data_IF_397759843515
#
_entry.id   IF_397759843515
#
_cell.length_a   1.000
_cell.length_b   1.000
_cell.length_c   1.000
_cell.angle_alpha   90.00
_cell.angle_beta   90.00
_cell.angle_gamma   90.00
#
_symmetry.space_group_name_H-M   'P 1'
#
loop_
_entity.id
_entity.type
_entity.pdbx_description
1 polymer ?
#
# COMPACT_ATOMS: atom_id res chain seq x y z
N UNK A 1 -14.90 48.62 -0.90
CA UNK A 1 -14.49 47.61 -1.47
C UNK A 1 -12.87 47.00 -0.70
N UNK A 2 -12.17 48.09 -0.24
CA UNK A 2 -11.02 47.74 0.48
C UNK A 2 -10.76 47.06 1.90
N UNK A 3 -12.28 47.18 2.60
CA UNK A 3 -12.59 46.51 4.15
C UNK A 3 -13.16 45.32 3.62
N UNK A 4 -13.92 44.93 2.12
CA UNK A 4 -14.25 43.31 2.39
C UNK A 4 -13.05 42.62 1.97
N UNK A 5 -11.90 43.11 0.83
CA UNK A 5 -10.93 42.58 0.28
C UNK A 5 -9.48 42.31 1.65
N UNK A 6 -9.71 43.08 2.83
CA UNK A 6 -8.87 43.34 4.18
C UNK A 6 -9.66 42.12 4.89
N UNK A 7 -10.83 41.73 5.30
CA UNK A 7 -11.58 40.63 5.47
C UNK A 7 -11.29 39.50 4.95
N UNK A 8 -11.74 39.30 3.87
CA UNK A 8 -11.37 37.90 2.93
C UNK A 8 -9.52 37.79 3.09
N UNK A 9 -8.85 38.41 3.08
CA UNK A 9 -7.73 37.97 2.68
C UNK A 9 -7.35 37.59 4.45
N UNK A 10 -7.63 38.37 5.12
CA UNK A 10 -7.62 37.67 6.90
C UNK A 10 -8.16 36.40 7.35
N UNK A 11 -9.52 36.41 7.20
CA UNK A 11 -9.87 35.04 6.83
C UNK A 11 -9.25 33.91 6.03
N UNK A 12 -8.84 34.30 4.56
CA UNK A 12 -7.72 33.33 4.31
C UNK A 12 -6.46 32.88 4.47
N UNK A 13 -5.96 33.48 5.05
CA UNK A 13 -4.95 32.99 6.43
C UNK A 13 -5.01 31.82 7.37
N UNK A 14 -6.12 32.42 7.67
CA UNK A 14 -6.85 31.57 8.83
C UNK A 14 -7.44 30.31 8.33
N UNK A 15 -7.56 30.29 7.19
CA UNK A 15 -8.15 28.48 6.36
C UNK A 15 -7.21 28.40 5.42
N UNK A 16 -6.21 28.47 4.95
CA UNK A 16 -5.21 27.71 4.10
C UNK A 16 -4.39 27.01 5.10
N UNK A 17 -4.27 27.27 6.13
CA UNK A 17 -3.73 26.28 6.61
C UNK A 17 -4.28 24.88 7.40
N UNK A 18 -5.54 24.51 7.78
CA UNK A 18 -6.43 23.90 8.25
C UNK A 18 -6.45 22.92 6.91
N UNK A 19 -7.16 23.56 5.54
CA UNK A 19 -7.61 23.17 4.66
C UNK A 19 -6.59 22.36 4.05
N UNK A 20 -5.18 23.06 3.67
CA UNK A 20 -4.30 22.12 3.50
C UNK A 20 -3.62 21.07 4.04
N UNK A 21 -3.70 20.79 5.28
CA UNK A 21 -3.92 20.21 6.54
C UNK A 21 -4.80 19.09 6.23
N UNK A 22 -5.96 19.02 5.89
CA UNK A 22 -7.35 18.10 5.79
C UNK A 22 -7.01 17.28 4.33
N UNK A 23 -6.80 18.52 3.33
CA UNK A 23 -6.48 18.25 1.78
C UNK A 23 -4.94 16.93 1.81
N UNK A 24 -4.02 17.52 2.51
CA UNK A 24 -2.66 16.65 2.98
C UNK A 24 -3.08 15.39 3.45
N UNK A 25 -3.74 15.11 4.68
CA UNK A 25 -4.27 14.00 5.25
C UNK A 25 -5.15 12.85 3.80
N UNK A 26 -5.58 13.47 3.33
CA UNK A 26 -6.58 12.52 2.07
C UNK A 26 -5.44 12.58 1.27
N UNK A 27 -4.67 13.42 0.62
CA UNK A 27 -3.70 12.50 -0.08
C UNK A 27 -2.82 11.26 0.54
N UNK A 28 -1.74 12.09 1.99
CA UNK A 28 -1.09 11.31 2.38
C UNK A 28 -1.64 9.94 2.58
N UNK A 29 -2.84 9.61 2.95
CA UNK A 29 -3.78 8.23 3.31
C UNK A 29 -3.84 7.70 1.44
N UNK A 30 -4.11 8.45 0.67
CA UNK A 30 -4.33 7.72 -0.48
C UNK A 30 -2.57 7.23 -1.11
N UNK A 31 -2.13 7.52 -1.11
CA UNK A 31 -0.99 7.52 -1.41
C UNK A 31 -0.05 6.42 -0.41
N UNK A 32 -0.59 6.21 1.23
CA UNK A 32 -0.45 5.08 1.72
C UNK A 32 -1.07 3.50 1.44
N UNK A 33 -2.68 4.03 0.96
CA UNK A 33 -3.22 2.94 0.47
C UNK A 33 -2.87 1.78 -0.66
N UNK A 34 -2.34 3.51 -1.64
CA UNK A 34 -2.31 2.67 -3.12
C UNK A 34 -0.34 1.85 -3.06
N UNK A 35 0.07 2.20 -2.45
CA UNK A 35 1.41 1.70 -1.69
C UNK A 35 1.38 0.04 -0.96
N UNK A 36 0.24 -0.02 -0.19
CA UNK A 36 -0.13 -0.90 0.56
C UNK A 36 -0.50 -2.29 -0.77
N UNK A 37 -1.43 -1.81 -1.42
CA UNK A 37 -2.17 -2.44 -2.78
C UNK A 37 -0.75 -2.41 -3.49
N UNK A 38 -0.09 -2.15 -3.65
CA UNK A 38 1.39 -2.48 -4.80
C UNK A 38 2.15 -3.75 -4.02
N UNK A 39 2.38 -3.62 -2.70
CA UNK A 39 3.09 -4.04 -1.75
C UNK A 39 2.14 -5.73 -1.55
N UNK A 40 0.69 -5.63 -1.34
CA UNK A 40 -0.15 -6.93 -1.35
C UNK A 40 0.23 -7.84 -2.46
N UNK A 41 0.14 -6.61 -3.69
CA UNK A 41 0.67 -7.31 -5.38
C UNK A 41 1.39 -8.08 -5.53
N UNK A 42 2.76 -7.53 -5.25
CA UNK A 42 4.08 -8.36 -5.10
C UNK A 42 4.21 -9.34 -4.22
N UNK A 43 2.85 -9.40 -3.08
CA UNK A 43 3.43 -10.56 -2.45
C UNK A 43 2.57 -11.79 -3.14
N UNK A 44 0.84 -11.48 -3.63
CA UNK A 44 0.41 -12.48 -4.45
C UNK A 44 1.06 -12.87 -5.73
N UNK A 45 1.62 -12.13 -6.02
CA UNK A 45 3.11 -12.72 -7.49
C UNK A 45 4.23 -13.81 -7.03
N UNK A 46 4.19 -13.35 -6.15
CA UNK A 46 5.31 -13.96 -5.65
C UNK A 46 5.44 -15.48 -4.99
N UNK A 47 4.32 -15.36 -4.48
CA UNK A 47 3.74 -16.61 -4.15
C UNK A 47 2.89 -17.79 -5.09
N UNK A 48 2.15 -16.69 -6.27
CA UNK A 48 1.73 -17.87 -7.44
C UNK A 48 3.87 -18.17 -8.46
N UNK A 49 4.45 -17.47 -8.40
CA UNK A 49 5.65 -17.90 -8.86
C UNK A 49 6.50 -19.13 -7.55
N UNK A 50 6.80 -18.88 -6.50
CA UNK A 50 6.63 -19.87 -5.84
C UNK A 50 6.07 -21.63 -5.96
N UNK A 51 4.75 -21.21 -5.47
CA UNK A 51 3.90 -22.30 -6.14
C UNK A 51 4.54 -23.12 -7.46
N UNK A 52 4.62 -22.14 -8.41
CA UNK A 52 4.64 -23.23 -9.60
C UNK A 52 6.35 -23.58 -9.79
N UNK A 53 7.21 -22.86 -9.25
CA UNK A 53 8.34 -23.70 -8.87
C UNK A 53 8.62 -24.81 -8.06
N UNK A 54 7.23 -25.12 -7.00
CA UNK A 54 7.70 -26.02 -5.85
C UNK A 54 6.57 -27.41 -7.52
N UNK A 55 5.19 -27.08 -7.81
CA UNK A 55 5.08 -28.04 -8.64
C UNK A 55 6.11 -28.30 -9.66
N UNK A 56 7.14 -27.64 -10.28
CA UNK A 56 8.16 -28.13 -11.29
C UNK A 56 9.20 -29.04 -10.28
N UNK A 57 9.42 -28.48 -9.38
CA UNK A 57 10.26 -29.49 -8.13
C UNK A 57 9.88 -30.67 -7.69
N UNK A 58 8.68 -30.66 -7.62
CA UNK A 58 7.89 -32.31 -7.46
C UNK A 58 7.55 -33.11 -8.53
N UNK A 59 7.11 -32.57 -9.69
CA UNK A 59 7.46 -33.15 -10.91
C UNK A 59 8.86 -34.17 -10.94
N UNK A 60 10.38 -33.07 -10.70
CA UNK A 60 11.45 -33.43 -10.92
C UNK A 60 11.37 -34.38 -9.42
N UNK A 61 10.87 -34.61 -8.80
CA UNK A 61 10.72 -35.89 -8.04
C UNK A 61 12.10 -35.09 -7.08
N UNK A 62 12.02 -33.41 -6.77
CA UNK A 62 12.81 -32.81 -5.67
C UNK A 62 12.03 -32.25 -4.64
N UNK A 63 13.07 -32.79 -3.63
CA UNK A 63 12.46 -32.26 -2.13
C UNK A 63 12.32 -30.90 -2.13
N UNK A 64 11.02 -30.22 -1.37
CA UNK A 64 10.87 -28.91 -1.32
C UNK A 64 11.73 -28.70 0.32
N UNK A 65 12.16 -27.40 0.20
CA UNK A 65 12.94 -27.36 1.60
C UNK A 65 11.58 -26.91 2.79
N UNK A 66 12.28 -27.04 3.98
CA UNK A 66 11.07 -26.71 4.71
C UNK A 66 10.92 -25.46 5.34
N UNK A 67 11.89 -24.44 4.95
CA UNK A 67 11.48 -22.67 4.90
C UNK A 67 10.63 -22.65 3.54
N UNK A 68 10.87 -22.53 2.63
CA UNK A 68 9.50 -22.63 1.60
C UNK A 68 8.32 -23.21 2.00
N UNK A 69 7.89 -24.32 2.69
CA UNK A 69 7.00 -25.22 3.01
C UNK A 69 6.10 -23.85 4.12
N UNK A 70 7.35 -23.63 4.66
CA UNK A 70 6.49 -22.58 6.20
C UNK A 70 6.27 -20.88 5.61
N UNK A 71 7.09 -20.50 5.01
CA UNK A 71 6.94 -19.78 3.71
C UNK A 71 5.87 -19.18 3.07
N UNK A 72 5.44 -20.11 2.42
CA UNK A 72 3.97 -20.56 1.51
C UNK A 72 2.74 -20.39 2.44
N UNK A 73 3.01 -21.25 3.70
CA UNK A 73 1.80 -21.16 4.70
C UNK A 73 1.80 -20.07 5.07
N UNK A 74 2.73 -19.22 5.96
CA UNK A 74 2.70 -17.77 6.03
C UNK A 74 1.75 -17.05 5.20
N UNK A 75 2.33 -16.61 4.39
CA UNK A 75 1.60 -16.56 2.99
C UNK A 75 0.08 -16.69 2.97
N UNK A 76 -0.31 -17.74 2.58
CA UNK A 76 -1.55 -18.36 2.32
C UNK A 76 -2.60 -18.32 4.09
N UNK A 77 -2.03 -17.64 5.24
CA UNK A 77 -2.65 -17.32 6.14
C UNK A 77 -2.87 -15.93 6.24
N UNK A 78 -2.00 -15.27 5.55
CA UNK A 78 -2.11 -14.09 4.99
C UNK A 78 -3.40 -13.31 4.37
N UNK A 79 -3.88 -14.48 3.39
CA UNK A 79 -5.05 -13.75 2.47
C UNK A 79 -6.17 -14.78 3.14
#
# INVERSE_FOLDING_TARGET
MELVVAIAAKAAEYTVAPIGRQLGYMIFLKSNTDNLKTKVQLVVETRERVQHRIDAARMNGEEIEFDVQNWLSQVDDFF
#
